data_IF_176055791037
#
_entry.id   IF_176055791037
#
_cell.length_a   1.000
_cell.length_b   1.000
_cell.length_c   1.000
_cell.angle_alpha   90.00
_cell.angle_beta   90.00
_cell.angle_gamma   90.00
#
_symmetry.space_group_name_H-M   'P 1'
#
loop_
_entity.id
_entity.type
_entity.pdbx_description
1 polymer ?
#
# COMPACT_ATOMS: atom_id res chain seq x y z
N UNK A 1 17.50 -5.74 3.06
CA UNK A 1 18.28 -4.41 3.61
C UNK A 1 16.35 -4.26 3.59
N UNK A 2 16.21 -4.07 5.43
CA UNK A 2 14.87 -3.22 5.70
C UNK A 2 14.70 -2.08 5.21
N UNK A 3 13.99 -1.80 4.68
CA UNK A 3 13.20 -0.42 3.90
C UNK A 3 12.18 0.15 4.98
N UNK A 4 11.69 -0.92 5.54
CA UNK A 4 10.19 -0.32 6.49
C UNK A 4 10.22 -0.81 7.58
N UNK A 5 10.74 -0.51 8.87
CA UNK A 5 10.32 -1.30 10.09
C UNK A 5 8.81 -0.61 11.22
N UNK A 6 8.36 -1.34 11.45
CA UNK A 6 7.28 -1.44 12.30
C UNK A 6 7.43 -1.80 13.39
N UNK A 7 7.91 -1.07 14.79
CA UNK A 7 7.51 -1.73 16.09
C UNK A 7 6.84 -1.67 16.91
N UNK A 8 6.23 -2.61 17.58
CA UNK A 8 4.62 -2.08 18.72
C UNK A 8 4.21 -1.07 18.56
N UNK A 9 3.60 -0.59 17.23
CA UNK A 9 2.44 0.41 16.82
C UNK A 9 0.81 0.28 17.43
N UNK A 10 0.80 0.87 17.77
CA UNK A 10 -0.82 1.80 18.49
C UNK A 10 -1.32 2.41 17.74
N UNK A 11 -2.13 2.54 16.97
CA UNK A 11 -2.85 3.83 16.90
C UNK A 11 -4.34 3.44 16.57
N UNK A 12 -5.47 4.50 16.65
CA UNK A 12 -6.94 5.01 16.64
C UNK A 12 -7.42 6.27 16.46
N UNK A 13 -8.70 6.26 16.58
CA UNK A 13 -8.97 7.00 16.45
C UNK A 13 -9.93 7.63 17.90
N UNK A 14 -9.48 8.63 18.81
CA UNK A 14 -10.27 8.55 19.76
C UNK A 14 -9.58 8.00 21.14
N UNK A 15 -10.95 7.21 21.97
CA UNK A 15 -10.72 6.44 22.71
C UNK A 15 -10.90 4.61 21.94
N UNK A 16 -11.15 4.48 20.79
CA UNK A 16 -10.84 3.34 19.63
C UNK A 16 -9.97 3.09 19.47
N UNK A 17 -8.75 2.41 19.66
CA UNK A 17 -8.13 1.40 19.33
C UNK A 17 -7.81 0.76 18.14
N UNK A 18 -7.56 0.74 17.16
CA UNK A 18 -8.06 -0.08 15.74
C UNK A 18 -6.64 -0.73 15.28
N UNK A 19 -5.27 -0.26 15.78
CA UNK A 19 -4.18 -0.88 15.72
C UNK A 19 -3.64 -1.08 17.10
N UNK A 20 -3.19 -2.43 17.66
CA UNK A 20 -3.13 -2.73 18.76
C UNK A 20 -1.67 -3.92 18.73
N UNK A 21 -0.30 -2.88 18.84
CA UNK A 21 0.59 -3.66 19.23
C UNK A 21 1.22 -4.34 18.22
N UNK A 22 1.35 -3.94 16.77
CA UNK A 22 1.96 -4.42 15.39
C UNK A 22 2.93 -3.82 15.33
N UNK A 23 3.87 -5.06 14.63
CA UNK A 23 5.06 -5.14 14.32
C UNK A 23 5.53 -6.15 12.88
N UNK A 24 6.17 -5.41 12.03
CA UNK A 24 6.60 -6.23 11.03
C UNK A 24 7.90 -5.26 11.08
N UNK A 25 8.28 -5.87 9.18
CA UNK A 25 9.10 -4.86 8.57
C UNK A 25 9.12 -5.18 6.94
N UNK A 26 9.36 -4.70 6.21
CA UNK A 26 8.90 -4.67 4.45
C UNK A 26 10.85 -4.41 3.78
N UNK A 27 11.26 -5.47 3.28
CA UNK A 27 12.84 -5.23 2.75
C UNK A 27 12.59 -4.55 1.45
N UNK A 28 13.82 -3.90 1.08
CA UNK A 28 13.77 -3.33 -0.75
C UNK A 28 12.67 -4.47 -1.31
N UNK A 29 12.03 -4.08 -2.44
CA UNK A 29 11.33 -4.76 -3.09
C UNK A 29 10.50 -5.57 -2.84
N UNK A 30 10.13 -5.68 -1.43
CA UNK A 30 9.34 -7.02 -1.32
C UNK A 30 7.82 -6.18 -1.11
N UNK A 31 7.15 -7.16 -1.62
CA UNK A 31 5.60 -7.35 -1.44
C UNK A 31 4.87 -7.62 -0.52
N UNK A 32 4.61 -7.03 0.13
CA UNK A 32 3.90 -7.22 1.42
C UNK A 32 2.18 -7.22 1.36
N UNK A 33 1.50 -8.30 1.48
CA UNK A 33 0.20 -8.09 1.52
C UNK A 33 -0.42 -8.12 3.07
N UNK A 34 -1.43 -7.01 2.56
CA UNK A 34 -2.00 -6.98 4.44
C UNK A 34 -3.37 -7.22 4.32
N UNK A 35 -3.82 -8.57 4.54
CA UNK A 35 -5.68 -8.85 4.14
C UNK A 35 -5.92 -9.24 5.79
N UNK A 36 -7.09 -9.33 5.57
CA UNK A 36 -8.35 -9.27 7.31
C UNK A 36 -9.30 -8.90 6.89
N UNK A 37 -10.48 -9.06 7.64
CA UNK A 37 -11.70 -8.80 7.94
C UNK A 37 -11.92 -7.28 7.43
N UNK A 38 -12.96 -6.77 7.15
CA UNK A 38 -13.57 -5.40 7.32
C UNK A 38 -13.39 -5.21 8.69
N UNK A 39 -12.78 -3.55 8.83
CA UNK A 39 -12.73 -3.57 10.82
C UNK A 39 -11.48 -4.16 11.61
N UNK A 40 -11.24 -4.84 11.13
CA UNK A 40 -9.48 -5.52 11.33
C UNK A 40 -8.52 -4.42 11.61
N UNK A 41 -8.63 -3.20 11.14
CA UNK A 41 -7.67 -2.13 11.21
C UNK A 41 -6.68 -1.94 10.48
N UNK A 42 -6.54 -2.55 8.96
CA UNK A 42 -6.10 -1.92 7.72
C UNK A 42 -5.96 -0.56 7.21
N UNK A 43 -7.06 0.29 7.04
CA UNK A 43 -6.71 1.07 7.10
C UNK A 43 -6.42 2.33 7.73
N UNK A 44 -6.45 1.74 8.92
CA UNK A 44 -5.94 2.75 10.30
C UNK A 44 -4.52 2.51 10.19
N UNK A 45 -3.69 1.08 10.00
CA UNK A 45 -2.69 1.10 10.00
C UNK A 45 -1.98 1.99 8.47
N UNK A 46 -2.80 1.39 7.71
CA UNK A 46 -1.88 2.07 6.31
C UNK A 46 -2.59 4.10 6.44
N UNK A 47 -3.19 4.47 6.80
CA UNK A 47 -3.49 5.89 7.41
C UNK A 47 -2.21 6.58 8.63
N UNK A 48 -1.92 5.84 9.49
CA UNK A 48 -0.68 5.73 10.62
C UNK A 48 0.34 5.68 9.50
N UNK A 49 0.83 4.68 8.74
CA UNK A 49 2.05 4.55 7.64
C UNK A 49 2.21 5.87 7.11
N UNK A 50 1.38 6.34 6.24
CA UNK A 50 1.37 7.79 5.59
C UNK A 50 1.57 8.93 6.64
N UNK A 51 1.33 8.67 7.47
CA UNK A 51 1.50 10.16 8.72
C UNK A 51 -0.10 10.49 8.62
N UNK A 52 -1.20 10.26 7.84
CA UNK A 52 -2.25 11.10 8.02
C UNK A 52 -2.91 10.94 9.54
N UNK A 53 -2.46 9.98 10.17
CA UNK A 53 -3.17 9.61 11.35
C UNK A 53 -1.72 9.55 12.24
N UNK A 54 -1.72 10.30 13.52
CA UNK A 54 -0.97 9.82 14.59
C UNK A 54 -0.69 8.40 15.21
N UNK A 55 0.32 7.76 15.38
CA UNK A 55 0.63 7.18 16.23
C UNK A 55 0.53 7.15 17.72
N UNK A 56 -0.20 6.44 18.01
CA UNK A 56 -0.81 5.89 20.21
C UNK A 56 0.58 6.09 20.72
N UNK A 57 1.54 4.95 20.56
CA UNK A 57 2.94 4.38 20.48
C UNK A 57 3.04 3.75 19.66
N UNK A 58 4.64 3.40 19.57
CA UNK A 58 5.24 2.27 18.92
C UNK A 58 6.12 3.23 17.98
N UNK A 59 6.81 2.82 17.03
CA UNK A 59 8.02 3.12 15.92
C UNK A 59 7.57 3.21 14.62
N UNK A 60 7.73 4.02 13.59
CA UNK A 60 8.11 3.49 12.90
C UNK A 60 9.36 4.40 11.50
N UNK A 61 9.95 3.63 11.05
CA UNK A 61 11.12 3.83 10.79
C UNK A 61 11.15 3.38 8.99
N UNK A 62 11.83 4.40 8.43
CA UNK A 62 11.81 3.99 6.93
C UNK A 62 13.62 4.15 7.07
N UNK A 63 13.74 3.25 5.91
CA UNK A 63 15.52 3.05 5.76
C UNK A 63 16.45 3.56 6.83
N UNK A 64 15.96 2.92 8.22
CA UNK A 64 16.39 2.98 9.46
C UNK A 64 16.33 4.76 10.15
N UNK A 65 16.12 5.20 9.33
CA UNK A 65 15.37 6.75 9.83
C UNK A 65 14.14 6.75 10.61
N UNK A 66 13.88 7.41 12.01
CA UNK A 66 12.48 7.01 12.55
C UNK A 66 11.60 8.62 11.71
N UNK A 67 10.41 8.13 11.61
CA UNK A 67 10.12 8.74 11.19
C UNK A 67 8.07 9.16 11.31
N UNK A 68 8.34 8.28 12.83
CA UNK A 68 7.14 8.15 13.40
C UNK A 68 5.75 9.88 14.22
N UNK A 69 6.76 10.28 13.92
CA UNK A 69 5.93 12.15 14.37
C UNK A 69 6.24 12.80 13.21
N UNK A 70 6.49 12.36 11.99
CA UNK A 70 6.45 13.24 11.06
C UNK A 70 5.12 13.39 10.41
N UNK A 71 4.85 14.44 9.84
CA UNK A 71 3.55 14.68 8.66
C UNK A 71 3.33 13.65 7.80
N UNK A 72 2.29 13.71 7.00
CA UNK A 72 2.21 12.65 5.60
C UNK A 72 2.87 13.74 4.33
N UNK A 73 3.07 14.97 4.50
CA UNK A 73 3.90 15.36 3.70
C UNK A 73 5.61 15.07 4.02
N UNK A 74 5.87 15.23 4.98
CA UNK A 74 7.19 15.40 5.31
C UNK A 74 7.48 13.62 5.12
N UNK A 75 6.67 12.44 5.16
CA UNK A 75 6.94 11.04 5.13
C UNK A 75 6.72 10.99 3.29
N UNK A 76 6.15 11.74 2.67
CA UNK A 76 6.10 11.35 1.43
C UNK A 76 7.65 12.46 0.87
N UNK A 77 8.07 13.00 1.12
CA UNK A 77 9.27 13.65 0.83
C UNK A 77 10.58 13.02 1.12
N UNK A 78 10.13 12.08 2.37
CA UNK A 78 11.22 10.66 2.66
C UNK A 78 11.00 9.70 2.05
N UNK A 79 9.92 9.81 1.12
CA UNK A 79 9.81 8.20 0.48
C UNK A 79 9.02 7.16 1.10
N UNK A 80 7.79 7.70 1.31
CA UNK A 80 6.52 6.79 1.92
C UNK A 80 5.36 7.66 1.04
N UNK A 81 4.87 7.02 -0.03
CA UNK A 81 3.49 7.59 -1.07
C UNK A 81 2.75 6.52 -0.80
N UNK A 82 1.29 6.63 -1.13
CA UNK A 82 -0.20 5.93 -0.64
C UNK A 82 -1.29 6.56 -1.64
N UNK A 83 -1.44 5.42 -2.16
CA UNK A 83 -2.65 5.41 -3.44
C UNK A 83 -3.99 5.10 -2.46
N UNK A 84 -4.44 5.79 -2.27
CA UNK A 84 -5.62 5.71 -1.21
C UNK A 84 -6.58 4.75 -1.84
N UNK A 85 -7.65 4.25 -0.39
CA UNK A 85 -9.20 4.11 -1.36
C UNK A 85 -9.53 5.28 -2.26
N UNK A 86 -10.31 4.81 -3.24
CA UNK A 86 -11.13 6.37 -3.92
C UNK A 86 -10.16 7.28 -4.22
N UNK A 87 -8.73 6.82 -4.66
CA UNK A 87 -7.91 7.45 -6.01
C UNK A 87 -7.72 8.86 -5.23
N UNK A 88 -8.56 9.48 -4.77
CA UNK A 88 -8.36 11.39 -4.30
C UNK A 88 -7.59 11.80 -5.81
N UNK A 89 -8.07 12.03 -6.37
CA UNK A 89 -7.68 12.56 -7.67
C UNK A 89 -8.30 14.14 -7.77
N UNK A 90 -7.25 14.82 -8.60
CA UNK A 90 -8.01 15.99 -8.49
C UNK A 90 -8.85 16.00 -9.99
N UNK A 91 -10.27 16.09 -9.95
CA UNK A 91 -11.04 15.79 -10.69
C UNK A 91 -10.92 16.76 -12.08
N UNK A 92 -10.53 17.93 -11.84
CA UNK A 92 -10.58 19.32 -12.81
C UNK A 92 -9.74 19.82 -13.24
N UNK A 93 -8.35 18.85 -12.88
CA UNK A 93 -7.02 18.76 -13.39
C UNK A 93 -6.68 17.41 -14.24
N UNK A 94 -6.05 17.66 -15.97
CA UNK A 94 -5.59 16.78 -16.43
C UNK A 94 -4.78 15.60 -15.42
N UNK A 95 -4.63 14.39 -16.38
CA UNK A 95 -4.15 13.32 -15.88
C UNK A 95 -2.46 14.16 -15.93
N UNK A 96 -1.88 14.66 -16.85
CA UNK A 96 -0.87 15.35 -16.79
C UNK A 96 -0.28 16.54 -15.14
N UNK A 97 -1.12 17.11 -14.83
CA UNK A 97 -0.98 18.19 -14.09
C UNK A 97 -1.30 17.69 -13.10
N UNK A 98 -2.60 16.21 -12.61
CA UNK A 98 -1.99 15.33 -11.42
C UNK A 98 -0.88 14.35 -10.95
N UNK A 99 0.01 14.69 -12.40
CA UNK A 99 1.13 13.76 -12.29
C UNK A 99 2.37 14.56 -11.48
N UNK A 100 2.00 15.81 -12.37
CA UNK A 100 3.15 16.79 -11.88
C UNK A 100 2.77 17.74 -10.55
N UNK A 101 1.85 17.87 -9.96
CA UNK A 101 1.85 18.06 -8.39
C UNK A 101 2.69 17.16 -7.74
N UNK A 102 2.41 15.55 -7.74
CA UNK A 102 3.22 15.21 -7.10
C UNK A 102 4.46 14.84 -6.65
N UNK A 103 4.95 15.02 -8.52
CA UNK A 103 6.53 15.25 -8.68
C UNK A 103 7.12 16.23 -8.26
N UNK A 104 6.88 17.31 -7.75
CA UNK A 104 7.27 18.36 -7.23
C UNK A 104 7.17 18.90 -5.81
N UNK A 105 6.49 17.65 -5.40
CA UNK A 105 6.80 17.94 -3.73
C UNK A 105 7.34 16.56 -3.08
N UNK A 106 7.20 15.52 -4.22
CA UNK A 106 8.63 14.24 -3.91
C UNK A 106 10.06 14.37 -3.57
N UNK A 107 10.40 13.18 -3.48
CA UNK A 107 11.93 13.25 -3.52
C UNK A 107 12.60 13.22 -5.28
N UNK A 108 13.86 13.69 -5.89
CA UNK A 108 14.30 13.52 -6.76
C UNK A 108 14.75 11.74 -6.83
N UNK A 109 14.37 11.20 -8.30
CA UNK A 109 14.70 9.56 -8.44
C UNK A 109 14.47 9.60 -9.52
N UNK A 110 14.35 8.06 -9.97
CA UNK A 110 14.24 7.13 -11.11
C UNK A 110 13.02 7.37 -11.79
N UNK A 111 11.89 8.21 -10.89
CA UNK A 111 10.65 8.05 -11.12
C UNK A 111 10.60 9.78 -11.75
N UNK A 112 10.43 9.96 -12.92
CA UNK A 112 10.28 10.79 -13.97
C UNK A 112 8.94 10.72 -14.85
N UNK A 113 8.10 11.79 -15.28
CA UNK A 113 6.76 11.63 -16.01
C UNK A 113 7.09 10.70 -17.24
N UNK A 114 8.02 10.51 -18.00
CA UNK A 114 8.45 9.82 -18.77
C UNK A 114 8.98 8.33 -18.87
N UNK A 115 9.43 7.97 -17.62
CA UNK A 115 9.31 6.66 -16.45
C UNK A 115 8.25 6.18 -16.17
N UNK A 116 7.21 6.58 -15.33
CA UNK A 116 5.91 6.63 -15.37
C UNK A 116 5.10 6.54 -16.73
N UNK A 117 5.02 7.10 -17.40
CA UNK A 117 4.78 6.48 -18.61
C UNK A 117 5.07 5.40 -19.38
N UNK A 118 6.17 4.89 -19.84
CA UNK A 118 6.86 3.50 -19.55
C UNK A 118 6.13 2.65 -18.74
N UNK A 119 5.77 3.21 -17.50
CA UNK A 119 5.58 1.96 -16.64
C UNK A 119 3.85 1.95 -16.71
N UNK A 120 3.08 2.41 -17.14
CA UNK A 120 1.87 2.80 -17.20
C UNK A 120 1.36 3.78 -18.47
N UNK A 121 1.65 2.39 -19.74
CA UNK A 121 1.55 2.90 -21.00
C UNK A 121 0.15 3.56 -21.19
N UNK A 122 -0.76 3.58 -20.31
CA UNK A 122 -2.58 3.43 -21.12
C UNK A 122 -2.38 5.39 -20.37
N UNK A 123 -1.49 5.80 -19.75
CA UNK A 123 -1.53 7.38 -19.36
C UNK A 123 -1.08 7.80 -20.46
N UNK A 124 -0.44 7.56 -21.80
CA UNK A 124 0.27 8.29 -22.66
C UNK A 124 -0.52 8.90 -23.61
N UNK A 125 -1.80 8.47 -24.02
CA UNK A 125 -2.69 8.88 -24.72
C UNK A 125 -3.65 9.81 -24.39
N UNK A 126 -3.72 9.75 -22.49
CA UNK A 126 -4.73 10.46 -21.56
C UNK A 126 -4.17 11.50 -21.22
N UNK A 127 -2.92 12.38 -21.46
CA UNK A 127 -2.41 13.24 -20.46
C UNK A 127 -2.83 14.47 -20.67
N UNK A 128 -3.67 15.09 -21.69
CA UNK A 128 -4.20 16.36 -22.15
C UNK A 128 -5.47 16.02 -21.27
N UNK A 129 -5.91 14.79 -21.02
CA UNK A 129 -7.89 14.76 -20.58
C UNK A 129 -7.68 14.92 -19.36
N UNK A 130 -8.89 15.49 -18.82
CA UNK A 130 -9.02 15.88 -17.43
C UNK A 130 -9.53 14.57 -16.71
N UNK A 131 -9.60 14.26 -15.48
CA UNK A 131 -9.29 13.20 -14.91
C UNK A 131 -11.09 12.95 -14.30
N UNK A 132 -11.68 13.65 -14.31
CA UNK A 132 -12.98 13.10 -13.90
C UNK A 132 -14.02 12.58 -15.46
N UNK A 133 -13.28 13.01 -16.62
CA UNK A 133 -13.98 12.14 -17.18
C UNK A 133 -13.70 10.64 -17.75
N UNK A 134 -12.64 10.23 -16.92
CA UNK A 134 -11.70 8.94 -17.43
C UNK A 134 -12.49 7.68 -16.42
N UNK A 135 -12.03 6.25 -17.09
CA UNK A 135 -12.94 5.15 -16.46
C UNK A 135 -11.89 4.90 -14.93
N UNK A 136 -12.84 3.94 -14.08
CA UNK A 136 -12.20 3.60 -12.89
C UNK A 136 -11.02 3.07 -13.04
N UNK A 137 -10.62 2.10 -14.16
CA UNK A 137 -8.96 1.80 -14.10
C UNK A 137 -8.22 2.67 -14.99
N UNK A 138 -8.79 3.20 -15.87
CA UNK A 138 -7.82 4.74 -15.92
C UNK A 138 -7.68 5.72 -14.90
N UNK A 139 -8.28 5.97 -14.05
CA UNK A 139 -8.43 6.82 -13.10
C UNK A 139 -7.56 6.05 -11.66
N UNK A 140 -7.63 4.73 -11.69
CA UNK A 140 -6.35 4.28 -10.67
C UNK A 140 -5.09 3.70 -11.35
N UNK A 141 -4.74 3.84 -12.98
CA UNK A 141 -3.42 4.07 -13.19
C UNK A 141 -3.09 5.88 -12.99
N UNK A 142 -3.82 6.45 -12.81
CA UNK A 142 -3.66 8.05 -12.51
C UNK A 142 -3.39 8.12 -10.97
N UNK A 143 -3.57 6.99 -10.40
CA UNK A 143 -3.02 7.47 -8.90
C UNK A 143 -2.23 6.73 -8.86
N UNK A 144 -1.82 5.93 -9.35
CA UNK A 144 -0.47 4.64 -8.85
C UNK A 144 0.53 5.58 -9.62
N UNK A 145 0.36 6.45 -10.86
CA UNK A 145 1.34 7.37 -11.94
C UNK A 145 2.10 8.53 -11.19
N UNK A 146 0.50 9.10 -9.64
CA UNK A 146 0.93 10.01 -9.03
C UNK A 146 1.70 9.45 -8.06
N UNK A 147 1.49 8.48 -7.61
CA UNK A 147 2.37 8.15 -6.33
C UNK A 147 3.53 7.94 -6.80
N UNK A 148 4.29 7.45 -7.69
CA UNK A 148 5.07 6.98 -8.31
C UNK A 148 5.97 8.18 -8.23
N UNK A 149 5.57 9.36 -9.00
CA UNK A 149 6.33 10.72 -9.41
C UNK A 149 6.58 11.35 -7.58
N UNK A 150 6.06 10.96 -6.75
CA UNK A 150 6.80 11.32 -5.62
C UNK A 150 8.04 10.57 -5.48
N UNK A 151 8.48 9.38 -6.10
CA UNK A 151 9.75 8.88 -6.11
C UNK A 151 10.02 8.01 -4.75
N UNK A 152 8.83 7.20 -4.89
CA UNK A 152 8.69 6.24 -3.14
C UNK A 152 9.97 5.52 -3.24
N UNK A 153 10.24 5.10 -1.54
CA UNK A 153 11.05 4.03 -1.19
C UNK A 153 10.26 3.02 -0.85
N UNK A 154 8.61 3.47 -0.37
CA UNK A 154 7.78 2.24 -0.37
C UNK A 154 6.71 3.05 -0.63
N UNK A 155 5.93 2.09 -1.22
CA UNK A 155 4.50 2.22 -1.99
C UNK A 155 3.39 1.58 -1.18
N UNK A 156 2.56 2.27 -0.09
CA UNK A 156 1.22 1.58 0.13
C UNK A 156 0.07 1.75 -0.96
N UNK A 157 -0.47 0.80 -1.06
CA UNK A 157 -1.61 0.32 -2.26
C UNK A 157 -2.77 -0.08 -1.23
N UNK A 158 -3.66 0.96 -0.91
CA UNK A 158 -5.32 0.47 -0.26
C UNK A 158 -6.35 0.08 -1.08
N UNK A 159 -6.49 -0.69 -1.10
CA UNK A 159 -7.79 -1.79 -1.70
C UNK A 159 -7.75 -1.30 -3.42
N UNK A 160 -6.50 -1.28 -3.57
CA UNK A 160 -6.37 -0.53 -5.35
C UNK A 160 -7.60 -0.88 -6.46
N UNK A 161 -7.83 -2.23 -6.04
CA UNK A 161 -8.56 -3.11 -6.95
C UNK A 161 -10.35 -2.80 -6.61
N UNK A 162 -10.77 -2.29 -5.75
CA UNK A 162 -12.14 -2.33 -5.33
C UNK A 162 -12.91 -1.23 -6.50
N UNK A 163 -14.01 -1.44 -6.74
CA UNK A 163 -14.89 -1.04 -7.61
C UNK A 163 -14.41 -0.96 -9.37
N UNK A 164 -13.27 -1.64 -9.56
CA UNK A 164 -13.07 -2.28 -11.09
C UNK A 164 -13.62 -3.51 -11.55
N UNK A 165 -13.59 -3.19 -12.70
CA UNK A 165 -13.68 -4.42 -14.07
C UNK A 165 -13.31 -5.84 -13.46
N UNK A 166 -13.05 -6.72 -13.81
CA UNK A 166 -12.43 -7.77 -13.77
C UNK A 166 -10.99 -7.66 -14.90
N UNK A 167 -11.49 -7.31 -16.00
CA UNK A 167 -10.61 -6.69 -16.73
C UNK A 167 -9.29 -5.39 -16.53
N UNK A 168 -10.12 -4.56 -15.68
CA UNK A 168 -9.00 -3.34 -15.43
C UNK A 168 -8.36 -4.06 -13.85
N UNK A 169 -9.31 -4.95 -13.16
CA UNK A 169 -8.29 -5.69 -12.71
C UNK A 169 -6.81 -6.53 -12.88
N UNK A 170 -6.78 -6.86 -13.43
CA UNK A 170 -5.78 -7.84 -14.33
C UNK A 170 -5.06 -6.70 -14.56
N UNK A 171 -5.43 -5.82 -15.78
CA UNK A 171 -4.41 -4.99 -15.99
C UNK A 171 -3.57 -4.21 -14.91
N UNK A 172 -4.46 -3.93 -13.95
CA UNK A 172 -4.12 -3.33 -12.78
C UNK A 172 -2.53 -4.32 -12.20
N UNK A 173 -2.93 -5.18 -12.08
CA UNK A 173 -1.94 -6.12 -11.80
C UNK A 173 -0.48 -6.51 -12.19
N UNK A 174 -0.54 -6.69 -13.81
CA UNK A 174 -0.40 -6.73 -14.70
C UNK A 174 1.12 -5.64 -14.32
N UNK A 175 0.85 -4.14 -14.57
CA UNK A 175 1.58 -2.69 -14.16
C UNK A 175 2.47 -3.38 -12.88
N UNK A 176 1.48 -3.02 -12.21
CA UNK A 176 1.99 -3.36 -10.56
C UNK A 176 3.10 -4.28 -10.16
N UNK A 177 3.07 -5.62 -11.46
CA UNK A 177 4.10 -7.23 -11.42
C UNK A 177 4.71 -6.57 -11.84
N UNK A 178 4.88 -5.44 -13.21
CA UNK A 178 6.10 -4.58 -14.11
C UNK A 178 6.56 -3.61 -13.15
N UNK A 179 6.09 -2.94 -11.92
CA UNK A 179 6.56 -1.75 -10.76
C UNK A 179 7.62 -2.78 -9.70
N UNK A 180 7.27 -4.03 -9.63
CA UNK A 180 8.09 -5.14 -8.65
C UNK A 180 9.14 -5.74 -9.16
N UNK A 181 9.22 -5.90 -10.24
CA UNK A 181 10.62 -6.35 -11.47
C UNK A 181 11.73 -5.43 -11.34
N UNK A 182 11.30 -3.88 -11.03
CA UNK A 182 12.37 -2.98 -11.03
C UNK A 182 13.05 -2.77 -9.60
N UNK A 183 12.76 -3.45 -8.63
CA UNK A 183 13.76 -3.89 -7.20
C UNK A 183 13.64 -2.75 -6.50
N UNK A 184 14.06 -1.84 -6.73
CA UNK A 184 13.90 -0.54 -5.14
C UNK A 184 13.31 -0.29 -4.56
N UNK A 185 11.75 -0.26 -4.87
CA UNK A 185 10.44 0.19 -4.00
C UNK A 185 9.78 -1.45 -3.80
N UNK A 186 9.85 -0.67 -2.33
CA UNK A 186 8.42 -1.73 -1.45
C UNK A 186 7.57 -1.43 -1.31
N UNK A 187 6.55 -2.70 -1.78
CA UNK A 187 5.10 -1.94 -1.78
C UNK A 187 4.42 -2.94 -0.97
N UNK A 188 3.40 -2.52 0.10
CA UNK A 188 2.35 -2.81 0.82
C UNK A 188 0.97 -2.74 0.18
N UNK A 189 0.35 -3.87 0.38
CA UNK A 189 -1.09 -3.51 -0.40
C UNK A 189 -1.78 -4.33 0.06
N UNK A 190 -3.16 -3.29 0.62
CA UNK A 190 -4.43 -4.17 1.35
C UNK A 190 -5.33 -4.70 0.04
N UNK A 191 -6.06 -6.18 0.27
CA UNK A 191 -6.51 -6.80 -0.36
C UNK A 191 -7.75 -7.28 0.21
N UNK A 192 -9.00 -7.66 -0.42
CA UNK A 192 -10.01 -7.99 0.09
C UNK A 192 -9.94 -9.14 -0.44
N UNK A 193 -9.41 -9.42 -1.38
CA UNK A 193 -9.46 -10.79 -2.17
C UNK A 193 -8.37 -11.70 -1.79
N UNK A 194 -8.44 -12.92 -1.42
CA UNK A 194 -7.57 -13.83 -0.60
C UNK A 194 -6.33 -14.50 -2.07
N UNK A 195 -7.11 -14.82 -3.07
CA UNK A 195 -6.59 -15.65 -3.66
C UNK A 195 -5.53 -14.36 -4.46
N UNK A 196 -5.88 -13.44 -4.85
CA UNK A 196 -4.97 -12.10 -5.42
C UNK A 196 -3.85 -11.39 -4.87
N UNK A 197 -4.12 -11.54 -3.64
CA UNK A 197 -3.35 -11.07 -2.36
C UNK A 197 -2.45 -12.20 -2.20
N UNK A 198 -2.59 -13.35 -2.11
CA UNK A 198 -1.24 -14.59 -2.22
C UNK A 198 -0.61 -14.68 -3.02
N UNK A 199 -1.73 -14.35 -4.41
CA UNK A 199 -0.63 -14.22 -5.85
C UNK A 199 0.60 -13.34 -6.24
N UNK A 200 -0.19 -11.87 -5.36
CA UNK A 200 1.01 -11.24 -5.46
C UNK A 200 1.82 -10.88 -4.73
N UNK A 201 1.64 -11.33 -3.46
CA UNK A 201 2.70 -11.00 -2.51
C UNK A 201 3.93 -11.80 -2.12
N UNK A 202 4.99 -11.30 -1.78
CA UNK A 202 6.07 -12.47 -0.83
C UNK A 202 5.99 -12.65 0.14
N UNK A 203 5.25 -11.78 0.86
CA UNK A 203 4.96 -12.42 2.34
C UNK A 203 3.28 -11.88 2.42
N UNK A 204 2.56 -12.04 3.57
CA UNK A 204 1.60 -11.19 3.75
C UNK A 204 1.31 -11.09 5.62
N UNK A 205 1.09 -10.74 5.82
CA UNK A 205 0.15 -10.76 7.28
C UNK A 205 -1.14 -10.13 7.84
N UNK A 206 -1.74 -11.03 8.36
CA UNK A 206 -3.52 -11.24 8.36
C UNK A 206 -3.70 -10.71 9.90
N UNK A 207 -4.28 -9.25 9.69
CA UNK A 207 -5.09 -8.89 10.73
C UNK A 207 -6.07 -9.26 11.17
N UNK A 208 -6.22 -9.43 12.21
CA UNK A 208 -7.72 -9.73 12.85
C UNK A 208 -7.45 -8.37 14.26
N UNK A 209 -8.71 -7.89 14.38
CA UNK A 209 -9.25 -7.27 15.73
C UNK A 209 -7.95 -6.58 16.01
N UNK A 210 -7.05 -5.52 14.89
CA UNK A 210 -6.25 -4.87 14.77
C UNK A 210 -4.74 -5.66 15.55
N UNK A 211 -4.46 -6.92 15.47
CA UNK A 211 -3.33 -7.36 15.79
C UNK A 211 -2.80 -8.18 14.55
N UNK A 212 -1.87 -8.66 14.48
CA UNK A 212 -1.34 -9.60 13.37
C UNK A 212 -1.68 -11.02 13.86
N UNK A 213 -2.60 -11.95 13.04
CA UNK A 213 -2.72 -13.01 13.90
C UNK A 213 -2.07 -14.05 12.82
N UNK A 214 -1.26 -14.03 11.77
CA UNK A 214 -0.36 -14.80 11.14
C UNK A 214 0.35 -14.11 9.90
N UNK A 215 1.54 -14.45 9.86
CA UNK A 215 2.46 -13.98 8.80
C UNK A 215 3.41 -15.02 8.18
N UNK A 216 3.37 -14.59 7.10
CA UNK A 216 4.71 -15.79 6.42
C UNK A 216 4.54 -15.50 5.12
N UNK A 217 5.25 -16.31 4.38
CA UNK A 217 5.00 -16.64 2.83
C UNK A 217 3.86 -17.43 2.67
N UNK A 218 2.87 -16.85 1.39
CA UNK A 218 1.90 -17.47 0.75
C UNK A 218 1.96 -18.85 0.25
N UNK A 219 3.24 -19.22 0.09
CA UNK A 219 3.04 -20.58 -0.75
C UNK A 219 3.65 -21.29 0.65
N UNK A 220 4.21 -21.31 1.56
CA UNK A 220 4.41 -22.08 2.79
C UNK A 220 3.12 -21.94 4.13
N UNK A 221 2.56 -21.15 3.86
CA UNK A 221 1.18 -20.77 4.87
C UNK A 221 0.53 -22.17 4.10
N UNK A 222 0.59 -21.71 3.14
CA UNK A 222 -1.14 -22.13 1.90
C UNK A 222 -2.46 -21.12 2.10
N UNK A 223 -3.29 -21.78 1.74
CA UNK A 223 -4.77 -21.51 1.24
C UNK A 223 -5.58 -21.52 3.18
N UNK A 224 -5.69 -22.58 3.61
CA UNK A 224 -6.24 -23.08 4.69
C UNK A 224 -5.83 -21.99 5.67
N UNK A 225 -4.77 -22.36 6.14
CA UNK A 225 -4.17 -21.44 7.13
C UNK A 225 -4.31 -19.83 7.31
N UNK A 226 -4.61 -19.26 5.76
CA UNK A 226 -4.63 -17.89 6.06
C UNK A 226 -6.18 -17.78 6.16
N UNK A 227 -6.61 -18.50 5.62
CA UNK A 227 -8.15 -18.21 5.26
C UNK A 227 -8.88 -18.42 7.22
N UNK A 228 -8.11 -19.78 7.29
CA UNK A 228 -8.75 -19.97 9.21
C UNK A 228 -8.38 -17.97 9.99
N UNK A 229 -7.31 -17.39 9.63
CA UNK A 229 -6.55 -16.38 10.15
C UNK A 229 -7.49 -15.55 9.90
N UNK A 230 -7.66 -15.21 8.95
CA UNK A 230 -8.88 -13.89 8.16
C UNK A 230 -9.98 -14.14 8.91
N UNK A 231 -11.00 -15.10 9.08
CA UNK A 231 -11.78 -15.49 9.74
C UNK A 231 -11.94 -15.68 11.04
N UNK A 232 -10.62 -15.48 11.39
CA UNK A 232 -10.52 -16.06 13.15
C UNK A 232 -10.75 -17.00 13.94
N UNK A 233 -10.53 -18.06 12.89
CA UNK A 233 -11.07 -19.82 13.30
C UNK A 233 -9.99 -20.45 14.01
N UNK A 234 -8.74 -19.54 14.00
CA UNK A 234 -7.79 -20.37 14.52
C UNK A 234 -7.99 -19.98 16.07
N UNK A 235 -7.71 -21.18 17.30
CA UNK A 235 -7.83 -21.77 18.07
C UNK A 235 -6.51 -21.39 18.68
N UNK A 236 -6.64 -20.74 19.78
CA UNK A 236 -5.12 -20.25 20.94
C UNK A 236 -4.34 -21.28 21.34
N UNK A 237 -4.60 -22.50 20.51
CA UNK A 237 -3.99 -23.75 21.06
C UNK A 237 -3.04 -24.56 20.16
N UNK A 238 -2.13 -23.93 20.09
CA UNK A 238 -0.84 -24.83 19.52
C UNK A 238 0.48 -24.23 19.74
N UNK A 239 0.94 -23.21 20.26
CA UNK A 239 2.70 -22.95 20.41
C UNK A 239 3.24 -23.41 21.76
N UNK A 240 3.32 -24.84 22.20
CA UNK A 240 4.35 -24.81 23.05
C UNK A 240 4.67 -26.73 23.00
N UNK A 241 4.97 -26.68 21.91
CA UNK A 241 6.18 -27.81 21.79
C UNK A 241 7.26 -28.02 21.26
#
# INVERSE_FOLDING_TARGET
MTMLAVNNLIAGHGLLTAVRDVSFDVEAGEVLGVIGANGAGKTTLFRTLAGVHSANSGSIALDGVDVTALSASRRVAGGIAMVPEGRRLFVDMTVRENLQVAGENGRSGAWTLSTVLAALPVLTSLLNVVTGGLSGGQRQAVAIGRALMSNPKVLLLDEVSLGLSPVAIEGLYEQLAGLKGRGDTAMIVVEQDLDRAMAFSDRVICMLEGRIALEGRPRVLGKPAITEAYFGLTHPESTHA
#
